data_IF_619678896707
#
_entry.id   IF_619678896707
#
_cell.length_a   1.000
_cell.length_b   1.000
_cell.length_c   1.000
_cell.angle_alpha   90.00
_cell.angle_beta   90.00
_cell.angle_gamma   90.00
#
_symmetry.space_group_name_H-M   'P 1'
#
loop_
_entity.id
_entity.type
_entity.pdbx_description
1 polymer ?
#
# COMPACT_ATOMS: atom_id res chain seq x y z
N UNK A 1 -28.44 8.95 -0.17
CA UNK A 1 -27.19 8.57 -0.51
C UNK A 1 -26.32 9.01 0.25
N UNK A 2 -25.65 7.62 1.01
CA UNK A 2 -25.06 7.41 2.21
C UNK A 2 -23.25 7.59 0.77
N UNK A 3 -23.27 9.31 0.83
CA UNK A 3 -22.14 9.71 -0.66
C UNK A 3 -20.76 8.80 0.10
N UNK A 4 -20.56 9.13 1.53
CA UNK A 4 -18.83 8.06 1.48
C UNK A 4 -19.13 6.70 1.08
N UNK A 5 -19.51 5.85 1.05
CA UNK A 5 -19.94 4.37 0.29
C UNK A 5 -19.85 4.84 -0.98
N UNK A 6 -20.72 5.37 -1.61
CA UNK A 6 -20.39 5.34 -2.93
C UNK A 6 -19.38 6.41 -3.68
N UNK A 7 -18.56 7.15 -2.75
CA UNK A 7 -17.07 7.63 -3.32
C UNK A 7 -16.43 6.73 -3.80
N UNK A 8 -16.20 5.57 -2.73
CA UNK A 8 -15.11 4.79 -3.23
C UNK A 8 -15.11 3.78 -4.30
N UNK A 9 -16.72 3.75 -4.77
CA UNK A 9 -17.08 3.16 -5.72
C UNK A 9 -17.32 3.78 -7.49
N UNK A 10 -17.67 4.92 -6.97
CA UNK A 10 -17.62 6.35 -8.04
C UNK A 10 -15.85 6.14 -8.65
N UNK A 11 -14.90 6.67 -7.65
CA UNK A 11 -13.64 6.41 -7.58
C UNK A 11 -13.00 5.36 -8.14
N UNK A 12 -13.50 3.98 -8.04
CA UNK A 12 -12.73 2.78 -8.70
C UNK A 12 -13.51 2.93 -10.18
N UNK A 13 -14.75 3.03 -10.14
CA UNK A 13 -15.46 2.98 -12.07
C UNK A 13 -15.06 4.27 -12.36
N UNK A 14 -14.84 5.21 -12.05
CA UNK A 14 -14.25 6.55 -13.05
C UNK A 14 -12.37 6.93 -12.94
N UNK A 15 -12.21 5.55 -11.85
CA UNK A 15 -10.20 5.93 -12.37
C UNK A 15 -10.15 7.12 -11.54
N UNK A 16 -10.95 7.57 -10.67
CA UNK A 16 -9.93 9.12 -10.05
C UNK A 16 -9.91 8.78 -8.79
N UNK A 17 -8.64 9.49 -7.95
CA UNK A 17 -8.32 10.03 -6.63
C UNK A 17 -9.36 10.42 -5.93
N UNK A 18 -9.71 9.86 -4.56
CA UNK A 18 -10.70 10.75 -3.54
C UNK A 18 -10.36 12.61 -3.68
N UNK A 19 -9.51 12.63 -3.97
CA UNK A 19 -9.09 14.11 -3.93
C UNK A 19 -9.42 15.13 -5.43
N UNK A 20 -9.20 14.36 -6.20
CA UNK A 20 -9.88 14.27 -7.49
C UNK A 20 -11.32 14.38 -7.71
N UNK A 21 -12.14 13.50 -6.85
CA UNK A 21 -13.71 12.97 -7.18
C UNK A 21 -14.05 14.56 -6.34
N UNK A 22 -13.65 14.81 -4.76
CA UNK A 22 -14.47 15.86 -4.24
C UNK A 22 -14.35 17.37 -5.24
N UNK A 23 -12.48 17.68 -5.55
CA UNK A 23 -12.60 18.64 -6.61
C UNK A 23 -13.91 18.82 -7.57
N UNK A 24 -14.30 17.63 -8.35
CA UNK A 24 -15.27 17.41 -9.27
C UNK A 24 -16.26 18.10 -8.74
N UNK A 25 -16.75 16.87 -7.12
CA UNK A 25 -17.83 17.50 -7.03
C UNK A 25 -18.49 19.03 -6.36
N UNK A 26 -17.21 19.78 -6.02
CA UNK A 26 -17.69 20.87 -5.53
C UNK A 26 -17.70 21.68 -6.79
N UNK A 27 -16.76 21.20 -8.30
CA UNK A 27 -17.09 22.31 -9.38
C UNK A 27 -18.68 21.98 -10.03
N UNK A 28 -18.97 20.32 -9.17
CA UNK A 28 -20.79 20.04 -9.62
C UNK A 28 -21.53 21.11 -8.87
N UNK A 29 -21.26 21.35 -7.48
CA UNK A 29 -22.23 22.46 -6.97
C UNK A 29 -21.87 23.57 -7.44
N UNK A 30 -20.53 23.95 -7.54
CA UNK A 30 -20.71 25.22 -8.54
C UNK A 30 -21.54 25.77 -9.23
N UNK A 31 -21.52 24.46 -10.35
CA UNK A 31 -22.21 24.76 -11.53
C UNK A 31 -23.26 25.07 -11.43
N UNK A 32 -24.17 23.62 -10.43
CA UNK A 32 -25.37 24.32 -9.96
C UNK A 32 -26.15 25.49 -9.12
N UNK A 33 -25.14 26.02 -8.52
CA UNK A 33 -25.45 27.29 -7.83
C UNK A 33 -24.68 28.47 -8.13
N UNK A 34 -24.51 28.74 -9.26
CA UNK A 34 -23.67 29.86 -10.06
C UNK A 34 -23.47 31.31 -9.75
N UNK A 35 -24.74 31.59 -8.90
CA UNK A 35 -25.25 32.39 -8.10
C UNK A 35 -24.70 32.69 -6.72
N UNK A 36 -23.61 31.91 -6.29
CA UNK A 36 -23.32 31.66 -4.86
C UNK A 36 -21.83 31.38 -5.07
N UNK A 37 -20.88 31.90 -4.06
CA UNK A 37 -19.44 31.66 -3.94
C UNK A 37 -19.54 30.51 -2.56
N UNK A 38 -19.48 29.23 -3.28
CA UNK A 38 -18.93 27.95 -2.70
C UNK A 38 -17.98 28.37 -1.78
N UNK A 39 -18.19 27.89 -0.53
CA UNK A 39 -16.97 27.86 0.05
C UNK A 39 -16.26 26.85 1.06
N UNK A 40 -17.50 25.90 1.26
CA UNK A 40 -17.30 24.38 1.67
C UNK A 40 -18.51 23.74 1.40
N UNK A 41 -18.43 22.18 1.28
CA UNK A 41 -18.89 21.12 1.38
C UNK A 41 -18.90 20.34 2.09
N UNK A 42 -19.98 20.01 3.08
CA UNK A 42 -19.96 18.71 4.06
C UNK A 42 -20.55 18.25 3.50
N UNK A 43 -19.70 16.75 3.29
CA UNK A 43 -20.10 15.33 2.41
C UNK A 43 -21.41 14.43 3.18
N UNK A 44 -20.68 15.08 5.24
CA UNK A 44 -21.63 13.66 5.85
C UNK A 44 -23.06 14.12 5.88
N UNK A 45 -23.13 15.26 6.39
CA UNK A 45 -24.44 16.46 6.84
C UNK A 45 -25.20 16.91 5.44
N UNK A 46 -24.20 16.86 3.75
CA UNK A 46 -24.80 17.18 2.71
C UNK A 46 -25.29 19.08 3.34
N UNK A 47 -24.73 19.38 3.63
CA UNK A 47 -24.99 21.07 3.43
C UNK A 47 -23.93 21.74 2.72
N UNK A 48 -24.47 22.68 1.94
CA UNK A 48 -23.29 23.43 1.43
C UNK A 48 -23.34 24.93 1.70
N UNK A 49 -22.06 25.28 2.36
CA UNK A 49 -21.81 26.50 3.17
C UNK A 49 -20.97 27.75 1.61
N UNK A 50 -21.71 29.10 1.62
CA UNK A 50 -21.64 29.61 0.65
C UNK A 50 -21.25 31.12 0.84
N UNK A 51 -21.47 31.92 -0.07
CA UNK A 51 -21.31 33.69 0.15
C UNK A 51 -22.22 34.03 -0.58
N UNK A 52 -23.50 34.60 -0.95
CA UNK A 52 -23.74 35.36 -1.48
C UNK A 52 -24.42 36.84 -1.12
N UNK A 53 -24.07 37.79 -1.64
CA UNK A 53 -23.85 39.68 -1.87
C UNK A 53 -22.98 39.77 -0.67
N UNK A 54 -22.15 39.09 0.01
CA UNK A 54 -21.24 39.54 1.00
C UNK A 54 -21.45 38.77 2.38
N UNK A 55 -22.91 37.62 2.50
CA UNK A 55 -23.94 36.81 3.51
C UNK A 55 -22.81 35.49 3.65
N UNK A 56 -22.74 34.85 4.20
CA UNK A 56 -22.73 33.33 4.28
C UNK A 56 -24.13 32.70 4.91
N UNK A 57 -23.99 31.89 4.01
CA UNK A 57 -25.41 31.13 3.98
C UNK A 57 -25.22 29.49 4.09
N UNK A 58 -26.14 28.79 4.55
CA UNK A 58 -25.59 27.58 5.03
C UNK A 58 -27.00 26.78 4.63
N UNK A 59 -27.15 25.82 3.38
CA UNK A 59 -28.52 25.17 2.84
C UNK A 59 -28.27 23.76 2.65
N UNK A 60 -29.62 22.81 2.43
CA UNK A 60 -29.04 21.98 1.53
C UNK A 60 -29.12 21.78 -0.04
N UNK A 61 -28.60 21.16 -0.79
CA UNK A 61 -29.04 21.53 -1.88
C UNK A 61 -30.56 21.09 -1.97
N UNK A 62 -31.53 21.57 -2.67
CA UNK A 62 -32.48 21.07 -3.37
C UNK A 62 -33.10 19.55 -4.29
N UNK A 63 -33.89 19.23 -3.99
CA UNK A 63 -33.86 18.13 -4.99
C UNK A 63 -33.74 18.26 -6.38
N UNK A 64 -34.05 19.56 -7.27
CA UNK A 64 -33.86 19.86 -8.82
C UNK A 64 -32.06 20.10 -8.87
N UNK A 65 -31.93 20.78 -7.95
CA UNK A 65 -30.10 21.07 -7.83
C UNK A 65 -29.40 20.05 -8.03
N UNK A 66 -29.99 19.04 -6.97
CA UNK A 66 -29.21 18.04 -6.66
C UNK A 66 -29.18 17.20 -8.08
N UNK A 67 -30.44 17.26 -8.56
CA UNK A 67 -30.71 16.13 -10.39
C UNK A 67 -29.02 17.33 -11.25
N UNK A 68 -29.19 18.18 -11.06
CA UNK A 68 -27.72 18.95 -11.67
C UNK A 68 -26.99 18.66 -11.51
N UNK A 69 -26.44 18.60 -10.32
CA UNK A 69 -25.14 18.51 -9.22
C UNK A 69 -24.81 16.83 -9.85
N UNK A 70 -25.45 15.76 -9.64
CA UNK A 70 -25.27 14.60 -10.26
C UNK A 70 -25.23 14.64 -12.27
N UNK A 71 -25.76 15.39 -12.73
CA UNK A 71 -25.51 14.70 -13.78
C UNK A 71 -24.09 15.82 -14.83
N UNK A 72 -23.57 17.14 -14.12
CA UNK A 72 -22.06 17.88 -14.04
C UNK A 72 -21.17 17.10 -13.55
N UNK A 73 -21.37 16.47 -12.08
CA UNK A 73 -20.38 14.95 -11.88
C UNK A 73 -20.15 14.13 -13.24
N UNK A 74 -21.24 13.04 -13.28
CA UNK A 74 -21.28 12.15 -13.89
C UNK A 74 -20.37 13.00 -15.49
N UNK A 75 -20.82 13.66 -15.76
CA UNK A 75 -20.35 14.49 -17.13
C UNK A 75 -18.59 14.19 -16.61
N UNK A 76 -18.04 15.10 -15.77
CA UNK A 76 -16.74 15.43 -15.43
C UNK A 76 -16.16 14.21 -15.34
N UNK A 77 -16.51 13.59 -14.41
CA UNK A 77 -16.16 11.72 -14.24
C UNK A 77 -15.79 11.27 -15.75
N UNK A 78 -17.44 10.96 -16.49
CA UNK A 78 -16.86 10.35 -17.68
C UNK A 78 -15.33 11.31 -18.38
N UNK A 79 -15.61 12.52 -18.59
CA UNK A 79 -14.10 13.35 -19.39
C UNK A 79 -13.17 12.44 -18.90
N UNK A 80 -13.07 12.63 -17.59
CA UNK A 80 -11.45 12.48 -16.84
C UNK A 80 -11.44 10.90 -17.18
N UNK A 81 -12.10 10.15 -16.73
CA UNK A 81 -11.87 8.81 -17.22
C UNK A 81 -11.28 8.49 -18.89
N UNK A 82 -11.73 9.34 -19.50
CA UNK A 82 -11.13 9.55 -21.01
C UNK A 82 -9.45 9.75 -21.00
N UNK A 83 -9.25 10.85 -20.57
CA UNK A 83 -8.10 11.14 -19.95
C UNK A 83 -7.21 10.46 -19.85
N UNK A 84 -7.74 9.73 -18.44
CA UNK A 84 -6.58 8.46 -17.79
C UNK A 84 -6.74 7.37 -18.50
N UNK A 85 -7.59 7.21 -19.22
CA UNK A 85 -7.57 5.82 -20.49
C UNK A 85 -6.97 6.27 -21.32
N UNK A 86 -6.07 7.39 -22.10
CA UNK A 86 -5.99 7.37 -23.25
C UNK A 86 -4.03 6.61 -23.17
N UNK A 87 -3.95 6.60 -24.56
CA UNK A 87 -2.59 5.82 -24.55
C UNK A 87 -1.53 6.53 -23.62
N UNK A 88 -1.42 7.75 -23.74
CA UNK A 88 -0.11 8.82 -23.18
C UNK A 88 -0.10 8.31 -21.75
N UNK A 89 -1.60 8.64 -21.24
CA UNK A 89 -1.37 8.56 -19.83
C UNK A 89 -1.32 7.72 -18.97
N UNK A 90 -1.76 6.48 -19.77
CA UNK A 90 -1.88 5.14 -18.93
C UNK A 90 -0.51 5.15 -19.36
N UNK A 91 0.38 5.05 -20.27
CA UNK A 91 1.44 4.66 -20.15
C UNK A 91 2.33 5.68 -19.04
N UNK A 92 1.95 7.18 -19.19
CA UNK A 92 2.84 7.55 -17.47
C UNK A 92 2.29 6.84 -16.37
N UNK A 93 1.25 6.66 -16.19
CA UNK A 93 1.06 5.62 -15.16
C UNK A 93 1.37 4.30 -14.83
N UNK A 94 1.41 3.65 -15.46
CA UNK A 94 2.15 2.27 -15.85
C UNK A 94 3.62 2.62 -15.07
N UNK A 95 4.68 3.84 -15.92
CA UNK A 95 5.71 3.71 -15.24
C UNK A 95 5.82 4.31 -13.63
N UNK A 96 4.95 4.98 -13.36
CA UNK A 96 4.64 5.54 -12.11
C UNK A 96 4.27 4.18 -11.10
N UNK A 97 3.43 3.45 -11.53
CA UNK A 97 3.05 2.34 -10.68
C UNK A 97 4.23 1.36 -10.63
N UNK A 98 4.88 0.86 -11.94
CA UNK A 98 6.33 -0.17 -12.15
C UNK A 98 7.12 0.71 -10.81
N UNK A 99 7.49 1.93 -10.70
CA UNK A 99 8.70 2.19 -10.27
C UNK A 99 8.01 2.53 -8.14
N UNK A 100 7.31 2.84 -8.50
CA UNK A 100 6.48 2.60 -6.68
C UNK A 100 6.17 1.10 -6.61
N UNK A 101 6.04 0.64 -7.16
CA UNK A 101 5.52 -0.89 -6.47
C UNK A 101 6.62 -2.38 -7.01
N UNK A 102 7.12 -2.48 -8.57
CA UNK A 102 7.95 -3.20 -8.63
C UNK A 102 9.04 -3.16 -7.55
N UNK A 103 9.50 -4.67 -7.28
CA UNK A 103 10.71 -5.10 -6.44
C UNK A 103 10.28 -4.42 -4.87
N UNK A 104 9.65 -3.75 -4.47
CA UNK A 104 9.02 -3.63 -3.03
C UNK A 104 8.35 -4.62 -2.51
N UNK A 105 8.72 -4.31 -1.09
CA UNK A 105 7.34 -5.12 -0.13
C UNK A 105 6.73 -4.02 0.40
N UNK A 106 4.92 -4.64 -0.25
CA UNK A 106 3.64 -3.72 0.04
C UNK A 106 3.10 -4.47 1.33
N UNK A 107 2.42 -3.97 2.14
CA UNK A 107 1.62 -4.07 2.63
C UNK A 107 0.20 -4.59 2.36
N UNK A 108 -0.49 -5.52 2.91
CA UNK A 108 -1.54 -6.23 1.45
C UNK A 108 -2.56 -6.80 3.30
N UNK A 109 -3.94 -7.02 2.99
CA UNK A 109 -4.77 -7.60 2.80
C UNK A 109 -5.16 -8.73 2.16
N UNK A 110 -5.70 -9.97 2.33
CA UNK A 110 -6.57 -11.21 1.68
C UNK A 110 -7.88 -10.73 1.17
N UNK A 111 -8.46 -10.38 0.22
CA UNK A 111 -9.56 -10.09 0.03
C UNK A 111 -10.40 -11.01 -0.49
N UNK A 112 -10.08 -12.11 -1.73
CA UNK A 112 -10.71 -13.92 -1.48
C UNK A 112 -9.67 -14.81 -1.84
N UNK A 113 -10.06 -15.89 -1.35
CA UNK A 113 -9.50 -17.33 -1.61
C UNK A 113 -9.92 -17.65 -3.28
N UNK A 114 -8.78 -18.04 -4.23
CA UNK A 114 -9.20 -18.86 -5.12
C UNK A 114 -8.57 -20.08 -5.15
N UNK A 115 -8.27 -20.81 -6.01
CA UNK A 115 -8.02 -22.33 -5.72
C UNK A 115 -6.12 -22.45 -6.29
N UNK A 116 -5.78 -21.25 -7.26
CA UNK A 116 -4.56 -21.48 -7.45
C UNK A 116 -3.77 -19.92 -7.04
N UNK A 117 -4.68 -18.50 -6.61
CA UNK A 117 -3.95 -17.66 -6.37
C UNK A 117 -4.91 -17.16 -5.06
N UNK A 118 -4.09 -16.33 -4.53
CA UNK A 118 -4.98 -15.38 -3.78
C UNK A 118 -5.07 -14.10 -4.18
N UNK A 119 -6.26 -13.51 -4.02
CA UNK A 119 -6.13 -11.76 -4.12
C UNK A 119 -6.10 -11.29 -3.20
N UNK A 120 -5.59 -10.36 -3.08
CA UNK A 120 -5.02 -9.06 -2.03
C UNK A 120 -5.16 -7.93 -2.49
N UNK A 121 -5.58 -7.03 -1.38
CA UNK A 121 -5.57 -5.22 -1.70
C UNK A 121 -4.23 -4.86 -0.98
N UNK A 122 -3.90 -3.95 -1.38
CA UNK A 122 -2.96 -3.06 -1.10
C UNK A 122 -3.22 -1.94 0.01
N UNK A 123 -2.77 -1.67 1.37
CA UNK A 123 -3.17 -0.64 1.82
C UNK A 123 -2.61 0.78 1.92
N UNK A 124 -2.71 1.21 0.54
CA UNK A 124 -2.06 2.36 -0.22
C UNK A 124 -3.31 2.94 -0.16
N UNK A 125 -3.63 4.40 0.54
CA UNK A 125 -4.89 5.34 0.26
C UNK A 125 -4.24 6.56 -0.99
N UNK A 126 -3.29 5.61 -1.42
CA UNK A 126 -3.35 6.76 -3.26
C UNK A 126 -3.65 5.50 -4.04
N UNK A 127 -3.69 4.77 -4.03
CA UNK A 127 -3.55 3.39 -5.44
C UNK A 127 -5.28 3.72 -5.72
N UNK A 128 -5.95 4.34 -5.46
CA UNK A 128 -7.43 4.92 -6.06
C UNK A 128 -7.67 5.04 -7.44
N UNK A 129 -6.55 5.42 -8.31
CA UNK A 129 -6.18 6.21 -9.36
C UNK A 129 -7.21 5.04 -10.83
N UNK A 130 -6.38 3.97 -10.08
CA UNK A 130 -6.59 2.46 -10.99
C UNK A 130 -7.08 1.53 -10.93
N UNK A 131 -8.17 0.40 -11.10
CA UNK A 131 -8.20 -0.76 -10.56
C UNK A 131 -6.85 -1.90 -10.11
N UNK A 132 -6.40 -1.50 -9.43
CA UNK A 132 -5.28 -2.70 -9.05
C UNK A 132 -5.55 -3.93 -8.72
N UNK A 133 -5.59 -4.65 -8.85
CA UNK A 133 -5.61 -6.04 -8.81
C UNK A 133 -3.86 -7.10 -7.72
N UNK A 134 -3.93 -7.97 -6.80
CA UNK A 134 -2.62 -8.40 -6.58
C UNK A 134 -3.68 -9.35 -6.58
N UNK A 135 -2.33 -10.55 -7.07
CA UNK A 135 -2.36 -11.48 -7.01
C UNK A 135 -0.70 -12.44 -6.40
N UNK A 136 -1.27 -13.42 -5.69
CA UNK A 136 -0.17 -14.02 -4.96
C UNK A 136 -0.20 -15.58 -5.05
N UNK A 137 0.47 -16.31 -5.86
CA UNK A 137 0.21 -17.81 -5.93
C UNK A 137 -0.11 -18.49 -4.41
N UNK A 138 -0.66 -19.33 -4.05
CA UNK A 138 -0.95 -20.14 -2.93
C UNK A 138 0.08 -21.09 -2.63
N UNK A 139 1.52 -21.65 -3.65
CA UNK A 139 2.35 -21.56 -2.72
C UNK A 139 3.89 -20.94 -2.73
N UNK A 140 3.53 -19.53 -3.10
CA UNK A 140 3.91 -18.53 -2.53
C UNK A 140 3.94 -17.94 -1.07
N UNK A 141 3.28 -18.46 -0.39
CA UNK A 141 3.39 -18.51 0.77
C UNK A 141 4.11 -19.25 1.87
N UNK A 142 4.86 -18.91 2.80
CA UNK A 142 5.19 -19.77 4.35
C UNK A 142 4.17 -20.67 4.41
N UNK A 143 4.55 -21.84 4.71
CA UNK A 143 4.36 -23.32 5.48
C UNK A 143 3.04 -22.61 7.11
N UNK A 144 3.67 -21.60 7.23
CA UNK A 144 3.57 -21.17 8.65
C UNK A 144 2.40 -19.78 8.43
N UNK A 145 1.81 -19.62 7.03
CA UNK A 145 1.41 -18.46 6.98
C UNK A 145 -0.51 -18.87 7.17
N UNK A 146 -0.96 -18.48 8.03
CA UNK A 146 -2.32 -18.58 8.30
C UNK A 146 -3.35 -17.72 7.32
N UNK A 147 -3.66 -18.33 6.28
CA UNK A 147 -4.16 -17.41 4.76
C UNK A 147 -6.01 -18.01 4.96
N UNK A 148 -6.36 -16.65 5.51
CA UNK A 148 -8.17 -16.26 5.58
C UNK A 148 -8.05 -14.65 5.04
N UNK A 149 -9.39 -14.62 4.78
CA UNK A 149 -9.97 -13.58 4.18
C UNK A 149 -9.81 -12.32 5.91
N UNK A 150 -9.29 -11.28 5.35
CA UNK A 150 -9.06 -9.98 5.68
C UNK A 150 -7.59 -10.12 6.92
N UNK A 151 -6.81 -11.30 6.21
CA UNK A 151 -5.49 -11.41 7.28
C UNK A 151 -4.21 -10.52 6.59
N UNK A 152 -3.52 -10.01 7.19
CA UNK A 152 -2.60 -8.63 6.26
C UNK A 152 -1.30 -9.77 6.10
N UNK A 153 -0.27 -9.49 5.15
CA UNK A 153 0.72 -10.13 4.98
C UNK A 153 1.85 -9.06 3.96
N UNK A 154 3.26 -8.84 4.02
CA UNK A 154 3.76 -8.14 3.24
C UNK A 154 3.94 -8.81 2.50
N UNK A 155 4.36 -8.19 1.40
CA UNK A 155 3.81 -9.26 0.14
C UNK A 155 5.33 -8.40 -0.63
N UNK A 156 6.17 -8.95 -1.21
CA UNK A 156 7.09 -8.41 -2.32
C UNK A 156 6.48 -8.50 -3.98
N UNK A 157 6.48 -7.61 -4.28
CA UNK A 157 6.32 -7.57 -5.74
C UNK A 157 6.92 -7.83 -6.79
N UNK A 158 6.86 -8.60 -7.75
CA UNK A 158 7.54 -9.18 -8.69
C UNK A 158 7.19 -8.56 -9.90
N UNK A 159 6.03 -8.13 -10.26
CA UNK A 159 5.79 -7.44 -11.54
C UNK A 159 4.68 -6.75 -11.55
N UNK A 160 4.04 -6.30 -12.95
CA UNK A 160 3.08 -5.32 -12.86
C UNK A 160 2.46 -5.60 -14.40
N UNK A 161 1.25 -6.18 -14.13
CA UNK A 161 1.13 -6.61 -16.14
C UNK A 161 -0.43 -5.79 -16.29
N UNK A 162 -0.84 -5.38 -17.54
CA UNK A 162 -1.84 -4.56 -17.63
C UNK A 162 -2.95 -5.48 -18.66
N UNK A 163 -3.89 -5.79 -18.61
CA UNK A 163 -5.06 -6.31 -18.93
C UNK A 163 -5.29 -5.70 -20.11
N UNK A 164 -6.54 -6.50 -21.32
CA UNK A 164 -6.93 -5.87 -22.19
C UNK A 164 -7.90 -4.97 -21.50
N UNK A 165 -8.48 -4.95 -20.42
CA UNK A 165 -9.60 -3.54 -19.71
C UNK A 165 -8.58 -2.65 -19.12
N UNK A 166 -7.46 -2.55 -19.30
CA UNK A 166 -6.77 -1.73 -18.70
C UNK A 166 -6.33 -1.95 -17.23
N UNK A 167 -6.74 -2.78 -17.00
CA UNK A 167 -6.74 -3.50 -14.85
C UNK A 167 -4.84 -3.42 -15.03
N UNK A 168 -4.39 -2.68 -14.15
CA UNK A 168 -3.25 -2.88 -13.30
C UNK A 168 -3.24 -4.57 -12.42
N UNK A 169 -2.35 -5.79 -12.60
CA UNK A 169 -2.33 -6.72 -12.06
C UNK A 169 -0.51 -6.83 -11.50
N UNK A 170 -0.63 -6.61 -10.14
CA UNK A 170 0.45 -6.92 -9.89
C UNK A 170 0.83 -8.64 -8.95
N UNK A 171 2.08 -8.90 -9.45
CA UNK A 171 1.97 -10.57 -8.82
C UNK A 171 3.05 -10.23 -7.82
N UNK A 172 2.31 -10.91 -7.03
CA UNK A 172 3.50 -10.65 -5.70
C UNK A 172 3.67 -12.20 -5.09
N UNK A 173 4.80 -12.20 -4.57
CA UNK A 173 5.73 -13.19 -3.64
C UNK A 173 5.19 -13.27 -2.14
N UNK A 174 5.02 -13.70 -1.39
CA UNK A 174 4.99 -13.73 0.26
C UNK A 174 6.56 -14.32 0.41
N UNK A 175 6.77 -15.85 -0.16
CA UNK A 175 7.96 -16.68 0.09
C UNK A 175 9.19 -16.21 -0.43
N UNK A 176 10.02 -15.05 0.18
CA UNK A 176 10.58 -14.15 -0.77
C UNK A 176 12.12 -13.85 0.30
N UNK A 177 13.44 -13.60 -0.04
CA UNK A 177 14.33 -13.29 0.72
C UNK A 177 14.38 -11.89 1.72
N UNK A 178 14.21 -10.94 0.97
CA UNK A 178 13.71 -9.54 0.91
C UNK A 178 12.57 -9.58 2.08
N UNK A 179 11.44 -10.37 2.24
CA UNK A 179 10.68 -10.58 3.29
C UNK A 179 11.11 -11.27 4.43
N UNK A 180 11.85 -12.56 4.69
CA UNK A 180 12.59 -12.87 5.54
C UNK A 180 13.68 -11.79 5.99
N UNK A 181 14.44 -11.00 5.43
CA UNK A 181 15.35 -10.23 6.21
C UNK A 181 14.65 -9.27 6.96
N UNK A 182 13.40 -8.71 6.34
CA UNK A 182 12.32 -7.73 6.95
C UNK A 182 11.68 -8.12 8.23
N UNK A 183 11.52 -9.38 7.84
CA UNK A 183 10.66 -9.82 9.53
C UNK A 183 12.31 -10.17 10.49
N UNK A 184 13.03 -10.43 9.86
CA UNK A 184 14.35 -10.51 10.87
C UNK A 184 14.88 -9.31 11.73
N UNK A 185 15.02 -7.89 10.86
CA UNK A 185 14.79 -6.42 10.88
C UNK A 185 14.11 -5.79 11.97
N UNK A 186 12.51 -6.39 11.72
CA UNK A 186 11.58 -5.90 12.53
C UNK A 186 11.25 -6.54 13.90
N UNK A 187 12.17 -7.98 14.01
CA UNK A 187 12.41 -8.24 15.05
C UNK A 187 13.60 -7.83 16.18
N UNK A 188 14.49 -7.66 15.34
CA UNK A 188 15.55 -6.81 15.88
C UNK A 188 15.22 -5.47 16.77
N UNK A 189 14.32 -4.51 16.39
CA UNK A 189 14.51 -3.18 15.79
C UNK A 189 13.13 -3.27 17.14
N UNK A 190 12.26 -4.23 17.40
CA UNK A 190 11.24 -4.79 18.31
C UNK A 190 11.94 -5.29 19.84
N UNK A 191 13.05 -5.68 19.57
CA UNK A 191 14.26 -6.31 20.93
C UNK A 191 14.61 -5.16 21.40
N UNK A 192 15.20 -4.41 20.56
CA UNK A 192 16.04 -3.21 20.50
C UNK A 192 14.83 -1.79 21.50
N UNK A 193 13.77 -1.90 20.91
CA UNK A 193 13.31 -0.86 21.45
C UNK A 193 12.78 -1.57 23.02
N UNK A 194 12.32 -2.84 23.18
CA UNK A 194 12.43 -3.35 24.77
C UNK A 194 13.32 -3.37 25.27
N UNK A 195 14.60 -3.61 25.47
CA UNK A 195 16.20 -3.87 25.86
C UNK A 195 16.49 -2.23 26.14
N UNK A 196 16.38 -1.69 25.50
CA UNK A 196 17.62 -0.54 25.11
C UNK A 196 19.03 -1.06 24.50
N UNK A 197 19.11 -2.27 24.51
CA UNK A 197 20.60 -2.96 23.58
C UNK A 197 20.04 -3.15 22.06
N UNK A 198 20.92 -2.30 21.46
CA UNK A 198 20.92 -2.34 19.88
C UNK A 198 21.97 -3.23 19.67
N UNK A 199 21.58 -4.36 18.36
CA UNK A 199 22.25 -5.46 18.23
C UNK A 199 22.77 -5.58 16.81
N UNK A 200 23.69 -5.49 16.87
CA UNK A 200 24.93 -5.17 15.54
C UNK A 200 24.82 -6.37 14.33
N UNK A 201 24.07 -6.74 13.38
CA UNK A 201 24.10 -7.50 12.81
C UNK A 201 24.06 -7.80 11.16
N UNK A 202 24.25 -8.27 10.62
CA UNK A 202 23.75 -8.49 8.76
C UNK A 202 23.39 -10.08 8.52
N UNK A 203 22.38 -9.81 7.29
CA UNK A 203 22.08 -11.06 7.05
C UNK A 203 22.86 -11.48 6.11
N UNK A 204 23.75 -12.73 5.85
CA UNK A 204 24.63 -13.71 5.53
C UNK A 204 24.19 -14.21 4.20
N UNK A 205 22.78 -14.54 4.27
CA UNK A 205 22.47 -15.31 3.48
C UNK A 205 20.97 -16.25 4.03
N UNK A 206 20.17 -15.90 3.10
CA UNK A 206 18.74 -16.74 3.02
C UNK A 206 18.45 -17.65 1.90
N UNK A 207 18.45 -19.07 2.39
CA UNK A 207 18.18 -20.43 1.31
C UNK A 207 16.60 -20.11 1.51
N UNK A 208 15.81 -20.24 0.90
CA UNK A 208 14.58 -20.58 0.74
C UNK A 208 14.42 -21.79 0.39
N UNK A 209 15.12 -22.67 -0.35
CA UNK A 209 14.90 -23.82 -0.45
C UNK A 209 15.10 -24.75 0.86
N UNK A 210 15.99 -24.34 2.01
CA UNK A 210 16.28 -25.33 3.03
C UNK A 210 15.72 -24.45 4.27
N UNK A 211 14.89 -23.54 4.12
CA UNK A 211 14.39 -22.64 5.12
C UNK A 211 15.56 -22.39 6.03
N UNK A 212 16.49 -21.68 5.36
CA UNK A 212 17.78 -21.49 6.46
C UNK A 212 18.25 -19.91 6.30
N UNK A 213 18.50 -19.49 7.11
CA UNK A 213 18.91 -17.98 7.67
C UNK A 213 20.26 -18.03 8.04
N UNK A 214 21.15 -17.22 7.70
CA UNK A 214 22.49 -17.12 8.07
C UNK A 214 23.02 -15.82 8.06
N UNK A 215 23.05 -15.56 9.83
CA UNK A 215 23.12 -14.19 10.39
C UNK A 215 24.77 -13.88 10.62
N UNK A 216 25.69 -12.92 10.32
CA UNK A 216 26.59 -12.46 11.13
C UNK A 216 26.36 -11.71 12.41
N UNK A 217 26.90 -11.71 13.58
CA UNK A 217 26.40 -10.83 14.27
C UNK A 217 27.80 -10.36 15.01
N UNK A 218 27.96 -9.24 15.62
CA UNK A 218 29.23 -8.25 15.83
C UNK A 218 29.64 -8.15 16.98
N UNK A 219 28.14 -8.29 17.83
CA UNK A 219 28.43 -8.22 19.62
C UNK A 219 28.44 -9.46 20.59
N UNK A 220 29.13 -9.55 21.66
CA UNK A 220 29.52 -10.71 22.56
C UNK A 220 27.96 -11.36 23.06
N UNK A 221 27.54 -10.25 23.00
CA UNK A 221 26.43 -10.25 24.17
C UNK A 221 25.16 -11.26 23.82
N UNK A 222 25.38 -11.53 22.14
CA UNK A 222 23.89 -11.74 21.59
C UNK A 222 23.14 -13.29 21.73
N UNK A 223 23.52 -14.01 22.55
CA UNK A 223 23.29 -15.41 22.67
C UNK A 223 21.75 -15.78 22.77
N UNK A 224 21.35 -15.39 23.99
CA UNK A 224 20.12 -15.27 24.68
C UNK A 224 18.95 -14.37 23.69
N UNK A 225 19.42 -13.34 23.79
CA UNK A 225 18.57 -12.95 22.29
C UNK A 225 18.45 -13.33 20.64
N UNK A 226 19.46 -13.87 20.38
CA UNK A 226 19.78 -14.94 19.01
C UNK A 226 18.80 -16.06 19.13
N UNK A 227 18.71 -16.87 20.52
CA UNK A 227 17.79 -17.75 20.55
C UNK A 227 15.91 -17.34 20.62
N UNK A 228 15.68 -16.52 21.66
CA UNK A 228 14.61 -15.83 20.96
C UNK A 228 14.11 -15.13 19.69
N UNK A 229 15.18 -14.91 19.00
CA UNK A 229 15.06 -14.34 17.06
C UNK A 229 14.58 -15.72 16.73
N UNK A 230 15.66 -16.72 16.90
CA UNK A 230 15.20 -17.92 16.21
C UNK A 230 14.15 -18.20 16.14
N UNK A 231 13.53 -18.47 17.61
CA UNK A 231 12.25 -19.26 17.74
C UNK A 231 11.73 -18.19 16.79
N UNK A 232 11.29 -17.04 16.85
CA UNK A 232 10.74 -16.27 16.51
C UNK A 232 10.39 -16.39 15.34
N UNK A 233 11.40 -16.06 14.65
CA UNK A 233 11.84 -16.60 12.81
C UNK A 233 11.10 -17.98 12.42
N UNK A 234 11.46 -19.15 13.32
CA UNK A 234 10.97 -20.12 13.12
C UNK A 234 9.90 -20.24 12.86
N UNK A 235 9.23 -19.64 13.59
CA UNK A 235 7.06 -19.06 13.95
C UNK A 235 6.80 -18.55 13.07
N UNK A 236 7.24 -17.46 12.36
CA UNK A 236 6.73 -16.47 11.51
C UNK A 236 6.78 -17.05 10.30
N UNK A 237 7.75 -17.48 9.83
CA UNK A 237 8.27 -17.92 8.50
C UNK A 237 8.72 -19.75 8.03
N UNK A 238 8.95 -20.07 9.05
CA UNK A 238 9.54 -21.06 8.90
C UNK A 238 11.10 -21.48 8.59
N UNK A 239 11.85 -20.42 9.03
CA UNK A 239 13.19 -20.68 8.97
C UNK A 239 13.84 -21.23 10.18
N UNK A 240 15.06 -21.80 10.22
CA UNK A 240 15.97 -22.15 10.72
C UNK A 240 17.01 -20.75 10.64
N UNK A 241 17.28 -20.19 12.15
CA UNK A 241 18.20 -19.10 11.91
C UNK A 241 19.51 -19.63 12.82
N UNK A 242 21.07 -19.75 11.98
CA UNK A 242 22.09 -19.93 12.45
C UNK A 242 22.54 -18.63 12.23
N UNK A 243 23.52 -18.07 13.29
CA UNK A 243 24.56 -17.02 13.46
C UNK A 243 26.24 -17.67 13.54
N UNK A 244 27.19 -16.40 13.07
CA UNK A 244 28.64 -16.33 13.38
C UNK A 244 28.83 -15.30 14.12
N UNK A 245 29.29 -15.18 14.72
CA UNK A 245 30.25 -14.16 15.76
C UNK A 245 31.41 -13.68 14.86
N UNK A 246 31.08 -12.46 14.33
CA UNK A 246 32.13 -11.62 13.62
C UNK A 246 33.12 -10.64 14.44
N UNK A 247 34.40 -10.30 14.62
CA UNK A 247 35.00 -8.99 14.89
C UNK A 247 34.76 -7.63 14.18
N UNK A 248 34.19 -6.28 14.17
CA UNK A 248 34.46 -5.76 13.49
C UNK A 248 36.13 -5.15 13.56
N UNK A 249 36.22 -5.35 12.11
CA UNK A 249 37.24 -4.84 11.53
C UNK A 249 37.25 -3.52 11.55
N UNK A 250 38.18 -2.68 12.75
CA UNK A 250 37.69 -1.32 12.43
C UNK A 250 38.60 -1.08 11.19
N UNK A 251 38.36 -0.49 10.03
CA UNK A 251 38.76 -0.13 8.80
C UNK A 251 40.00 1.61 9.39
N UNK A 252 39.63 1.86 10.37
CA UNK A 252 40.81 2.92 10.93
C UNK A 252 41.77 2.61 11.94
N UNK A 253 42.12 1.56 11.69
CA UNK A 253 43.84 1.35 12.14
C UNK A 253 44.57 0.97 10.68
N UNK A 254 43.98 1.39 9.55
CA UNK A 254 44.96 1.03 8.31
C UNK A 254 45.75 1.99 7.94
N UNK A 255 45.21 3.34 8.33
CA UNK A 255 45.77 4.21 7.94
C UNK A 255 46.88 4.89 9.00
N UNK A 256 47.37 4.49 9.60
CA UNK A 256 48.85 4.81 10.88
C UNK A 256 50.12 3.73 10.68
N UNK A 257 49.94 3.20 9.48
CA UNK A 257 51.34 2.30 9.10
C UNK A 257 51.49 2.56 7.63
N UNK A 258 51.97 3.72 7.23
CA UNK A 258 53.02 4.20 6.54
C UNK A 258 53.43 5.75 6.40
#
# INVERSE_FOLDING_TARGET
LNIRADLNALAEEYFCSERALIQMIFVAIKDAYPEYKILYFDMEKQYIYAEKNGRSVCFKASRERFSIIKKSLINALKVHRKEVLSRKNFKLLRGLYHSRFCNKIVRTHIVSLGEKHIEMAVKDREMLALKVRLFVSIDDFFDTDLIAVGHNFNVFIQSIRIEKDRQIILKGVRKNDVIVEKEIESLFAYIEKKSGKKIDFNVAKVDLNRALVVLNVYEKYADSILGKVAEAIKKRVGFSLFWTKKERIDDGKIRKAQ
#
